data_IF_702000568804
#
_entry.id   IF_702000568804
#
_cell.length_a   1.000
_cell.length_b   1.000
_cell.length_c   1.000
_cell.angle_alpha   90.00
_cell.angle_beta   90.00
_cell.angle_gamma   90.00
#
_symmetry.space_group_name_H-M   'P 1'
#
loop_
_entity.id
_entity.type
_entity.pdbx_description
1 polymer ?
#
# COMPACT_ATOMS: atom_id res chain seq x y z
N UNK A 1 23.15 5.24 9.51
CA UNK A 1 22.41 6.27 7.91
C UNK A 1 21.65 5.27 7.56
N UNK A 2 20.24 5.54 7.30
CA UNK A 2 18.78 4.72 6.84
C UNK A 2 19.75 5.08 5.14
N UNK A 3 19.37 3.64 4.53
CA UNK A 3 19.07 3.93 2.96
C UNK A 3 18.51 4.86 2.56
N UNK A 4 18.61 5.66 1.26
CA UNK A 4 17.32 5.86 0.47
C UNK A 4 16.38 4.69 0.07
N UNK A 5 15.35 5.33 0.32
CA UNK A 5 14.22 4.25 -0.40
C UNK A 5 13.81 4.58 -1.86
N UNK A 6 14.43 3.60 -2.93
CA UNK A 6 14.32 3.64 -4.02
C UNK A 6 12.64 2.53 -4.24
N UNK A 7 11.73 3.31 -5.11
CA UNK A 7 10.51 2.68 -5.13
C UNK A 7 9.63 3.13 -6.37
N UNK A 8 8.57 2.55 -7.08
CA UNK A 8 7.71 2.66 -7.97
C UNK A 8 6.28 2.78 -7.08
N UNK A 9 5.30 3.49 -7.81
CA UNK A 9 4.08 3.41 -7.75
C UNK A 9 3.77 3.17 -8.88
N UNK A 10 2.63 1.57 -8.72
CA UNK A 10 1.99 1.14 -10.26
C UNK A 10 0.27 1.02 -9.68
N UNK A 11 -0.60 2.08 -10.23
CA UNK A 11 -1.74 2.08 -10.23
C UNK A 11 -2.20 0.77 -10.86
N UNK A 12 -3.06 -0.25 -10.05
CA UNK A 12 -4.06 -0.81 -10.53
C UNK A 12 -5.82 -0.93 -10.71
N UNK A 13 -6.00 0.06 -10.81
CA UNK A 13 -7.27 0.52 -10.81
C UNK A 13 -7.38 1.22 -12.73
N UNK A 14 -7.99 0.81 -13.28
CA UNK A 14 -8.66 1.08 -14.68
C UNK A 14 -10.08 1.20 -15.00
N UNK A 15 -10.40 2.22 -16.05
CA UNK A 15 -11.74 2.62 -16.18
C UNK A 15 -11.71 2.17 -17.63
N UNK A 16 -12.94 1.63 -17.94
CA UNK A 16 -13.14 1.15 -18.92
C UNK A 16 -14.87 1.26 -19.46
N UNK A 17 -15.17 1.80 -20.15
CA UNK A 17 -16.80 2.47 -20.69
C UNK A 17 -17.03 2.67 -19.32
N UNK A 18 -17.38 3.42 -18.49
CA UNK A 18 -17.72 3.65 -17.05
C UNK A 18 -17.62 3.13 -16.20
N UNK A 19 -16.53 2.02 -16.43
CA UNK A 19 -16.84 0.45 -15.95
C UNK A 19 -15.24 0.52 -14.61
N UNK A 20 -14.85 0.55 -13.68
CA UNK A 20 -13.56 0.14 -13.20
C UNK A 20 -13.52 -1.21 -12.92
N UNK A 21 -12.21 -1.48 -12.71
CA UNK A 21 -11.49 -3.09 -13.03
C UNK A 21 -10.65 -3.06 -12.32
N UNK A 22 -9.72 -3.88 -12.27
CA UNK A 22 -8.61 -4.25 -11.72
C UNK A 22 -8.11 -5.97 -11.42
N UNK A 23 -6.77 -5.69 -11.13
CA UNK A 23 -6.35 -7.52 -11.27
C UNK A 23 -7.53 -7.58 -10.02
N UNK A 24 -7.79 -9.28 -9.81
CA UNK A 24 -8.51 -9.64 -9.57
C UNK A 24 -7.99 -10.01 -8.05
N UNK A 25 -7.21 -10.39 -7.69
CA UNK A 25 -6.62 -11.04 -6.19
C UNK A 25 -6.55 -9.42 -5.54
N UNK A 26 -5.71 -8.25 -5.65
CA UNK A 26 -5.60 -7.25 -5.13
C UNK A 26 -6.55 -6.30 -5.06
N UNK A 27 -7.56 -6.15 -5.98
CA UNK A 27 -9.04 -6.11 -5.76
C UNK A 27 -9.92 -6.77 -4.31
N UNK A 28 -10.02 -7.84 -4.79
CA UNK A 28 -10.35 -8.68 -3.81
C UNK A 28 -10.07 -8.37 -2.11
N UNK A 29 -8.37 -8.65 -1.88
CA UNK A 29 -7.90 -7.89 -0.95
C UNK A 29 -8.15 -6.62 -0.39
N UNK A 30 -8.44 -5.77 -0.76
CA UNK A 30 -8.53 -4.45 -1.11
C UNK A 30 -9.56 -3.77 -0.07
N UNK A 31 -10.62 -4.78 -1.23
CA UNK A 31 -12.72 -4.83 -0.90
C UNK A 31 -12.17 -5.34 0.65
N UNK A 32 -11.56 -6.20 1.02
CA UNK A 32 -11.55 -7.18 2.52
C UNK A 32 -11.07 -6.20 3.30
N UNK A 33 -9.80 -5.55 3.10
CA UNK A 33 -9.02 -4.92 4.08
C UNK A 33 -9.94 -3.72 4.52
N UNK A 34 -10.37 -2.89 3.32
CA UNK A 34 -11.24 -1.89 3.43
C UNK A 34 -12.20 -1.89 3.99
N UNK A 35 -13.25 -2.70 4.31
CA UNK A 35 -14.60 -3.23 4.81
C UNK A 35 -13.79 -3.64 6.41
N UNK A 36 -12.87 -4.94 6.93
CA UNK A 36 -12.53 -4.50 8.09
C UNK A 36 -12.26 -3.28 9.10
N UNK A 37 -11.52 -2.19 8.20
CA UNK A 37 -11.07 -0.84 9.23
C UNK A 37 -12.41 -0.47 8.90
N UNK A 38 -13.64 -0.16 8.13
CA UNK A 38 -14.34 0.85 8.12
C UNK A 38 -14.26 1.66 7.01
N UNK A 39 -13.24 1.31 6.03
CA UNK A 39 -13.22 2.58 5.25
C UNK A 39 -13.69 1.93 3.86
N UNK A 40 -13.71 3.17 2.97
CA UNK A 40 -14.45 3.19 1.55
C UNK A 40 -13.44 3.89 0.59
N UNK A 41 -12.85 2.84 -0.35
CA UNK A 41 -11.39 3.21 -1.01
C UNK A 41 -12.15 3.18 -2.60
N UNK A 42 -11.22 4.26 -3.58
CA UNK A 42 -11.47 4.58 -4.70
C UNK A 42 -10.21 4.15 -5.44
N UNK A 43 -9.33 4.25 -4.95
CA UNK A 43 -7.81 4.21 -5.50
C UNK A 43 -6.89 2.79 -4.49
N UNK A 44 -6.16 1.91 -5.50
CA UNK A 44 -5.47 0.81 -5.49
C UNK A 44 -4.22 0.95 -6.05
N UNK A 45 -2.98 0.62 -5.89
CA UNK A 45 -1.75 0.84 -6.22
C UNK A 45 -0.62 -0.41 -5.70
N UNK A 46 -0.22 -0.83 -6.67
CA UNK A 46 0.92 -1.69 -6.00
C UNK A 46 2.11 -0.49 -5.70
N UNK A 47 2.93 -1.45 -4.77
CA UNK A 47 4.42 -0.59 -4.38
C UNK A 47 5.52 -1.21 -4.87
N UNK A 48 6.23 -0.98 -5.78
CA UNK A 48 7.34 -1.51 -6.36
C UNK A 48 8.39 -1.07 -5.15
N UNK A 49 9.18 -1.86 -4.61
CA UNK A 49 10.48 -1.59 -4.11
C UNK A 49 11.82 -2.49 -4.58
N UNK A 50 12.72 -1.26 -4.61
CA UNK A 50 13.77 -1.90 -5.40
C UNK A 50 14.64 -3.15 -4.44
N UNK A 51 14.20 -2.80 -3.35
CA UNK A 51 15.01 -4.25 -2.79
C UNK A 51 13.61 -5.26 -2.04
N UNK A 52 13.49 -6.28 -2.76
CA UNK A 52 13.18 -6.95 -3.12
C UNK A 52 12.78 -7.46 -1.85
N UNK A 53 13.61 -7.51 -0.74
CA UNK A 53 13.50 -8.50 0.75
C UNK A 53 12.30 -7.84 1.56
N UNK A 54 12.04 -6.49 1.42
CA UNK A 54 11.39 -5.49 2.03
C UNK A 54 9.53 -5.95 1.92
N UNK A 55 9.78 -6.18 3.16
CA UNK A 55 8.18 -6.95 3.70
C UNK A 55 8.12 -8.41 2.98
N UNK A 56 9.07 -9.19 2.66
CA UNK A 56 9.26 -10.81 2.45
C UNK A 56 9.73 -11.61 3.66
N UNK A 57 9.38 -12.70 3.44
CA UNK A 57 9.88 -13.74 4.15
C UNK A 57 10.69 -14.64 3.91
N UNK A 58 11.41 -15.66 4.09
CA UNK A 58 12.06 -16.78 4.03
C UNK A 58 11.13 -17.45 3.38
N UNK A 59 10.87 -18.56 2.90
CA UNK A 59 10.18 -20.02 2.73
C UNK A 59 10.62 -20.78 1.45
N UNK A 60 10.76 -22.05 1.65
CA UNK A 60 11.45 -23.20 1.05
C UNK A 60 12.41 -22.88 0.14
N UNK A 61 13.26 -22.49 0.52
CA UNK A 61 14.97 -21.56 -0.02
C UNK A 61 14.91 -20.12 -0.47
N UNK A 62 14.12 -19.89 -0.72
CA UNK A 62 13.29 -18.54 -1.70
C UNK A 62 12.64 -17.30 -0.76
N UNK A 63 12.72 -16.26 -1.43
CA UNK A 63 11.88 -14.87 -0.65
C UNK A 63 10.25 -15.34 -1.07
N UNK A 64 9.42 -15.33 -0.04
CA UNK A 64 7.83 -15.11 -0.47
C UNK A 64 7.72 -13.93 -1.63
N UNK A 65 6.61 -13.92 -2.15
CA UNK A 65 6.29 -13.32 -2.87
C UNK A 65 4.51 -12.11 -3.23
N UNK A 66 5.03 -11.38 -1.40
CA UNK A 66 3.84 -10.71 -0.72
C UNK A 66 4.27 -9.47 -1.84
N UNK A 67 2.79 -8.97 -2.09
CA UNK A 67 2.56 -7.83 -2.42
C UNK A 67 2.76 -6.86 -1.19
N UNK A 68 3.25 -5.35 -1.59
CA UNK A 68 2.97 -4.60 -0.92
C UNK A 68 1.65 -3.29 -1.92
N UNK A 69 0.80 -3.58 -1.34
CA UNK A 69 0.00 -2.17 -1.72
C UNK A 69 -0.49 -1.05 -1.10
N UNK A 70 -1.26 0.01 -2.09
CA UNK A 70 -1.56 1.06 -1.23
C UNK A 70 -2.75 1.36 -1.59
N UNK A 71 -3.84 1.04 -0.32
CA UNK A 71 -5.60 0.75 -0.63
C UNK A 71 -5.42 2.87 -0.08
N UNK A 72 -6.14 3.71 -0.95
CA UNK A 72 -6.74 4.77 -1.06
C UNK A 72 -7.82 5.29 -1.02
N UNK A 73 -8.16 6.59 -0.38
CA UNK A 73 -9.66 7.15 -1.20
C UNK A 73 -9.03 8.35 -1.04
N UNK A 74 -9.58 9.56 -2.64
CA UNK A 74 -9.22 10.43 -3.26
C UNK A 74 -10.21 11.22 -3.06
N UNK A 75 -10.97 12.35 -2.33
CA UNK A 75 -11.69 13.00 -2.42
C UNK A 75 -11.37 14.44 -2.93
N UNK A 76 -12.31 15.48 -3.52
CA UNK A 76 -11.74 16.65 -3.56
C UNK A 76 -10.80 17.23 -2.87
N UNK A 77 -11.05 16.99 -1.38
CA UNK A 77 -10.37 18.04 -0.54
C UNK A 77 -9.28 16.71 0.85
N UNK A 78 -9.39 15.99 0.43
CA UNK A 78 -9.59 14.64 1.16
C UNK A 78 -8.79 13.21 0.35
N UNK A 79 -7.43 13.17 1.05
CA UNK A 79 -6.57 12.15 0.68
C UNK A 79 -6.30 11.11 2.18
N UNK A 80 -7.40 9.42 2.05
CA UNK A 80 -7.23 8.60 3.01
C UNK A 80 -5.89 7.63 2.40
N UNK A 81 -4.81 7.40 2.98
CA UNK A 81 -3.70 5.94 2.95
C UNK A 81 -4.01 4.81 3.71
N UNK A 82 -3.61 3.61 3.17
CA UNK A 82 -3.49 2.54 4.47
C UNK A 82 -2.73 1.87 2.96
N UNK A 83 -1.06 1.29 4.13
CA UNK A 83 -0.28 0.84 3.06
C UNK A 83 -0.42 -0.81 4.10
N UNK A 84 -0.51 -1.82 3.14
CA UNK A 84 -0.71 -3.44 3.32
C UNK A 84 0.23 -4.05 2.69
N UNK A 85 1.02 -5.12 3.48
CA UNK A 85 1.07 -6.62 2.78
C UNK A 85 0.14 -7.36 2.24
N UNK A 86 -0.31 -7.42 1.48
CA UNK A 86 -0.82 -8.58 1.03
C UNK A 86 0.20 -9.98 0.90
N UNK A 87 -0.68 -11.14 1.44
CA UNK A 87 0.25 -11.83 1.82
C UNK A 87 -0.06 -13.67 0.82
N UNK A 88 -1.11 -12.95 -0.03
CA UNK A 88 -2.20 -14.11 -0.80
C UNK A 88 -2.95 -14.89 0.18
N UNK A 89 -3.11 -15.16 1.56
CA UNK A 89 -3.89 -15.91 2.39
C UNK A 89 -4.26 -14.59 3.39
N UNK A 90 -4.02 -13.43 3.79
CA UNK A 90 -4.46 -12.82 4.10
C UNK A 90 -3.57 -11.39 4.09
N UNK A 91 -4.02 -9.86 5.16
CA UNK A 91 -3.28 -8.61 5.20
C UNK A 91 -2.84 -8.55 6.27
N UNK A 92 -1.31 -7.89 6.13
CA UNK A 92 -0.52 -7.44 7.16
C UNK A 92 -0.69 -5.54 7.49
N UNK A 93 -1.37 -5.30 8.00
CA UNK A 93 -1.44 -3.58 7.82
C UNK A 93 -0.05 -2.93 8.82
N UNK A 94 0.70 -2.11 7.51
CA UNK A 94 1.69 -1.07 7.93
C UNK A 94 1.12 -0.34 8.61
N UNK A 95 0.39 0.96 7.94
CA UNK A 95 0.07 2.16 8.57
C UNK A 95 -0.98 2.85 7.80
N UNK A 96 -1.68 3.66 8.59
CA UNK A 96 -2.89 5.11 7.95
C UNK A 96 -2.51 6.15 7.80
N UNK A 97 -3.02 7.21 6.80
CA UNK A 97 -2.69 8.65 7.33
C UNK A 97 -3.93 9.08 6.24
N UNK A 98 -4.51 9.82 6.84
CA UNK A 98 -4.98 11.16 6.59
C UNK A 98 -4.11 12.31 6.01
N UNK A 99 -4.20 12.69 4.89
CA UNK A 99 -3.60 14.12 4.89
C UNK A 99 -4.25 15.24 5.33
N UNK A 100 -5.33 15.59 6.38
CA UNK A 100 -5.61 16.45 7.18
C UNK A 100 -4.86 16.62 8.12
N UNK A 101 -4.39 15.45 8.77
CA UNK A 101 -4.11 15.57 10.24
C UNK A 101 -2.76 15.32 10.72
N UNK A 102 -2.04 15.46 9.17
CA UNK A 102 -0.35 15.33 9.28
C UNK A 102 0.14 14.07 9.86
N UNK A 103 -0.47 13.01 10.78
CA UNK A 103 -0.12 11.72 11.71
C UNK A 103 -0.62 11.07 10.57
N UNK A 104 0.90 9.64 10.91
CA UNK A 104 0.78 8.73 10.64
C UNK A 104 0.84 7.23 11.84
N UNK A 105 -0.24 6.74 11.15
CA UNK A 105 -0.71 5.62 12.67
C UNK A 105 -0.20 4.33 12.01
N UNK A 106 0.95 3.99 12.79
CA UNK A 106 1.35 2.57 12.28
C UNK A 106 1.03 1.56 13.17
N UNK A 107 0.99 0.36 12.43
CA UNK A 107 0.11 -0.65 13.11
C UNK A 107 1.39 -1.82 13.89
N UNK A 108 1.57 -1.97 15.19
CA UNK A 108 2.28 -2.46 15.96
C UNK A 108 2.96 -3.93 15.73
N UNK A 109 1.60 -4.70 15.17
CA UNK A 109 1.58 -6.24 14.36
C UNK A 109 2.79 -6.21 13.12
N UNK A 110 2.95 -5.22 12.34
CA UNK A 110 3.72 -5.51 11.51
C UNK A 110 5.14 -5.15 11.47
N UNK A 111 5.82 -4.64 12.83
CA UNK A 111 7.11 -4.70 13.55
C UNK A 111 7.53 -6.13 14.01
N UNK A 112 6.00 -6.66 14.42
CA UNK A 112 6.00 -8.37 14.91
C UNK A 112 6.46 -8.94 13.81
N UNK A 113 6.29 -8.71 12.71
CA UNK A 113 6.10 -10.14 11.32
C UNK A 113 7.80 -10.42 10.88
N UNK A 114 7.83 -11.61 10.78
CA UNK A 114 9.17 -12.32 10.38
C UNK A 114 9.92 -11.45 9.27
N UNK A 115 9.71 -11.04 8.59
CA UNK A 115 10.11 -10.04 7.05
C UNK A 115 11.42 -10.06 6.98
N UNK A 116 12.52 -10.62 6.24
CA UNK A 116 13.44 -9.92 5.96
C UNK A 116 14.06 -8.59 6.30
N UNK A 117 13.53 -7.78 5.79
CA UNK A 117 13.50 -6.40 5.59
C UNK A 117 12.16 -5.91 5.81
N UNK A 118 12.07 -4.57 6.49
CA UNK A 118 10.78 -3.50 6.91
C UNK A 118 10.91 -2.32 6.21
N UNK A 119 9.77 -1.50 5.93
CA UNK A 119 10.07 -0.22 5.94
C UNK A 119 10.00 -0.07 7.41
N UNK A 120 11.09 1.10 7.14
CA UNK A 120 11.23 2.21 8.41
C UNK A 120 9.86 3.43 8.92
N UNK A 121 9.32 4.07 9.82
CA UNK A 121 8.71 5.05 9.69
C UNK A 121 8.95 5.92 8.92
N UNK A 122 10.12 6.79 8.65
CA UNK A 122 10.40 7.63 7.99
C UNK A 122 10.48 6.91 6.74
N UNK A 123 10.65 5.95 6.24
CA UNK A 123 9.93 5.39 4.82
C UNK A 123 8.64 5.48 4.12
N UNK A 124 7.97 4.71 5.59
CA UNK A 124 6.29 4.74 5.03
C UNK A 124 5.95 6.39 4.63
N UNK A 125 6.43 7.68 5.81
CA UNK A 125 6.30 8.83 5.94
C UNK A 125 6.58 9.15 4.31
N UNK A 126 7.97 9.24 3.73
CA UNK A 126 8.19 9.21 2.37
C UNK A 126 7.30 9.31 1.07
N UNK A 127 6.69 8.06 1.87
CA UNK A 127 5.64 7.23 0.26
C UNK A 127 4.54 8.06 0.69
N UNK A 128 3.82 8.25 1.89
CA UNK A 128 2.82 8.50 1.59
C UNK A 128 2.79 10.46 1.92
N UNK A 129 4.06 11.04 1.75
CA UNK A 129 4.22 12.32 1.31
C UNK A 129 4.08 12.49 0.16
N UNK A 130 5.09 11.37 -0.70
CA UNK A 130 4.96 11.71 -2.11
C UNK A 130 3.68 11.33 -2.81
N UNK A 131 2.60 10.53 -2.10
CA UNK A 131 1.13 10.52 -2.90
C UNK A 131 0.32 11.68 -2.31
N UNK A 132 0.81 12.42 -1.05
CA UNK A 132 -0.31 13.44 -0.96
C UNK A 132 -0.11 14.84 -1.74
N UNK A 133 1.27 14.82 -1.88
CA UNK A 133 1.61 15.51 -2.61
C UNK A 133 1.50 15.85 -4.00
N UNK A 134 1.71 14.83 -4.48
CA UNK A 134 0.64 13.87 -6.19
C UNK A 134 0.04 12.84 -6.01
N UNK A 135 -1.34 12.89 -5.62
CA UNK A 135 -2.34 12.17 -5.70
C UNK A 135 -2.61 11.59 -7.50
N UNK A 136 -2.14 12.19 -8.50
CA UNK A 136 -2.32 11.61 -9.47
C UNK A 136 -1.16 9.89 -9.54
N UNK A 137 -0.45 9.69 -8.54
CA UNK A 137 0.58 8.41 -8.76
C UNK A 137 -0.12 7.37 -8.27
N UNK A 138 -1.55 7.24 -8.11
CA UNK A 138 -2.50 6.26 -7.51
C UNK A 138 -3.64 5.99 -8.16
N UNK A 139 -3.73 6.98 -9.63
CA UNK A 139 -4.99 7.51 -9.98
C UNK A 139 -5.34 5.97 -11.18
N UNK A 140 -6.69 5.81 -11.22
CA UNK A 140 -7.50 5.11 -12.14
C UNK A 140 -6.81 5.65 -13.63
N UNK A 141 -6.54 4.81 -14.16
CA UNK A 141 -6.04 4.67 -15.52
C UNK A 141 -7.22 4.79 -16.53
N UNK A 142 -7.18 5.55 -17.64
CA UNK A 142 -7.97 5.67 -18.72
C UNK A 142 -7.60 4.80 -19.62
#
# INVERSE_FOLDING_TARGET
>A
MEKELTYSIQPLLEEKEGSISGPRSPALFAKEMAAQVGFKYNRLARLWLADERINQCREDGGLTGHDTLIIGAVYKDNVWLSLWVDTGVGGVAIASAFRSDGSIDFVELYRQQPYVSKLSQKQVGEIFQSVFNDPTQINIKS
#
